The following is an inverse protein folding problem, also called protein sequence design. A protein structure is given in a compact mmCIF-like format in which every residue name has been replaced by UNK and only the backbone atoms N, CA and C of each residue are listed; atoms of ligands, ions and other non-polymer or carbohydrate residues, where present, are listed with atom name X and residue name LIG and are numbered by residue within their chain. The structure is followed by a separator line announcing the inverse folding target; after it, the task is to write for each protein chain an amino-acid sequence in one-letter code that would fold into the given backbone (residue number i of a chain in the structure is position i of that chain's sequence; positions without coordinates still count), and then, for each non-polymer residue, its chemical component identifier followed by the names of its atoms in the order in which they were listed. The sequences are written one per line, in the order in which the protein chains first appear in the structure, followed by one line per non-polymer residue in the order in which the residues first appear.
data_IF_515937575897
#
_entry.id   IF_515937575897
#
_cell.length_a   1.000
_cell.length_b   1.000
_cell.length_c   1.000
_cell.angle_alpha   90.00
_cell.angle_beta   90.00
_cell.angle_gamma   90.00
#
_symmetry.space_group_name_H-M   'P 1'
#
loop_
_entity.id
_entity.type
_entity.pdbx_description
1 polymer ?
#
# COMPACT_ATOMS: atom_id res chain seq x y z
N UNK A 1 -1.81 -2.29 6.94
CA UNK A 1 -2.53 -3.08 5.78
C UNK A 1 -2.19 -3.78 5.72
N UNK A 2 -2.32 -4.65 5.06
CA UNK A 2 -1.59 -6.07 4.65
C UNK A 2 -2.70 -6.20 3.22
N UNK A 3 -1.76 -7.13 2.50
CA UNK A 3 -2.71 -7.26 0.92
C UNK A 3 -2.99 -9.27 1.62
N UNK A 4 -3.96 -9.94 0.98
CA UNK A 4 -4.37 -10.93 1.39
C UNK A 4 -2.58 -12.00 1.25
N UNK A 5 -2.64 -12.98 2.06
CA UNK A 5 -1.60 -14.37 2.05
C UNK A 5 -0.13 -13.84 2.10
N UNK A 6 0.40 -12.29 2.23
CA UNK A 6 1.53 -11.48 2.62
C UNK A 6 2.08 -11.68 3.89
N UNK A 7 1.48 -12.69 4.84
CA UNK A 7 1.58 -13.06 6.01
C UNK A 7 1.35 -11.92 7.04
N UNK A 8 0.37 -11.00 6.78
CA UNK A 8 -0.27 -9.95 7.93
C UNK A 8 -1.26 -11.03 8.74
N UNK A 9 -1.13 -10.43 10.01
CA UNK A 9 -2.50 -10.94 10.97
C UNK A 9 -3.01 -10.31 10.78
N UNK A 10 -4.56 -10.21 11.23
CA UNK A 10 -5.82 -10.01 11.15
C UNK A 10 -6.07 -9.43 12.67
N UNK A 11 -6.02 -8.26 13.06
CA UNK A 11 -5.76 -8.05 14.51
C UNK A 11 -6.37 -6.31 14.51
N UNK A 12 -7.29 -6.12 14.63
CA UNK A 12 -7.72 -4.76 14.56
C UNK A 12 -7.77 -4.11 15.85
N UNK A 13 -7.44 -3.18 16.35
CA UNK A 13 -7.29 -1.71 15.04
C UNK A 13 -5.84 -1.75 14.59
N UNK A 14 -5.10 -2.58 15.25
CA UNK A 14 -3.55 -2.21 14.87
C UNK A 14 -3.26 -2.70 13.33
N UNK A 15 -3.79 -3.99 13.12
CA UNK A 15 -3.41 -4.62 11.58
C UNK A 15 -4.84 -5.01 10.65
N UNK A 16 -4.77 -4.68 9.92
CA UNK A 16 -5.90 -4.78 8.92
C UNK A 16 -5.18 -5.73 7.97
N UNK A 17 -5.99 -6.90 7.33
CA UNK A 17 -5.51 -7.65 6.09
C UNK A 17 -7.13 -7.44 5.50
N UNK A 18 -6.81 -7.14 3.87
CA UNK A 18 -7.15 -6.18 2.09
C UNK A 18 -7.40 -7.81 1.57
N UNK A 19 -8.73 -8.44 1.50
CA UNK A 19 -8.88 -9.40 0.92
C UNK A 19 -8.93 -9.23 -0.48
N UNK A 20 -9.56 -7.95 -1.15
CA UNK A 20 -9.45 -8.58 -2.67
C UNK A 20 -7.88 -8.43 -3.23
N UNK A 21 -6.83 -8.01 -2.80
CA UNK A 21 -5.89 -8.15 -3.45
C UNK A 21 -4.34 -9.01 -2.75
N UNK A 22 -3.79 -9.91 -3.24
CA UNK A 22 -2.58 -10.51 -2.88
C UNK A 22 -1.36 -9.77 -2.56
N UNK A 23 -1.29 -9.05 -3.51
CA UNK A 23 0.01 -7.41 -3.60
C UNK A 23 -0.51 -6.12 -3.68
N UNK A 24 0.33 -5.46 -2.75
CA UNK A 24 0.55 -3.69 -2.88
C UNK A 24 1.08 -3.73 -4.64
N UNK A 25 1.65 -4.26 -5.43
CA UNK A 25 2.18 -4.22 -6.71
C UNK A 25 4.12 -4.11 -6.08
N UNK A 26 4.56 -4.05 -7.03
CA UNK A 26 6.05 -3.36 -7.09
C UNK A 26 6.41 -2.76 -8.59
N UNK A 27 6.97 -2.30 -8.27
CA UNK A 27 7.73 -1.45 -9.54
C UNK A 27 8.51 0.31 -9.01
N UNK A 28 9.45 0.63 -10.03
CA UNK A 28 10.15 1.55 -9.76
C UNK A 28 9.67 2.76 -9.78
N UNK A 29 8.15 3.05 -9.82
CA UNK A 29 7.28 3.86 -8.94
C UNK A 29 5.82 3.27 -8.54
N UNK A 30 5.45 3.42 -7.22
CA UNK A 30 4.45 3.34 -6.80
C UNK A 30 4.32 4.44 -6.24
N UNK A 31 2.63 4.69 -6.02
CA UNK A 31 2.40 6.31 -5.73
C UNK A 31 0.60 5.12 -4.78
N UNK A 32 1.15 5.82 -3.53
CA UNK A 32 -0.28 5.35 -1.99
C UNK A 32 -1.02 6.80 -1.85
N UNK A 33 -2.41 6.42 -1.84
CA UNK A 33 -2.93 7.93 -1.84
C UNK A 33 -3.70 7.69 -0.84
N UNK A 34 -3.90 8.41 0.33
CA UNK A 34 -4.88 8.29 1.43
C UNK A 34 -6.30 9.41 1.18
N UNK A 35 -7.59 8.62 1.01
CA UNK A 35 -8.71 9.44 0.36
C UNK A 35 -9.68 9.30 1.75
N UNK A 36 -10.28 10.56 2.05
CA UNK A 36 -11.29 10.49 3.02
C UNK A 36 -12.75 9.81 2.34
N UNK A 37 -14.02 10.10 2.96
CA UNK A 37 -15.34 9.46 2.97
C UNK A 37 -15.47 10.34 2.45
N UNK A 38 -14.93 11.84 1.90
CA UNK A 38 -16.28 12.41 1.26
C UNK A 38 -15.26 12.72 -0.35
N UNK A 39 -14.36 12.21 -0.37
CA UNK A 39 -13.29 11.68 -1.72
C UNK A 39 -12.54 12.87 -1.83
N UNK A 40 -11.86 13.09 -1.29
CA UNK A 40 -10.76 14.04 -1.00
C UNK A 40 -9.33 13.39 -0.84
N UNK A 41 -8.41 13.99 -1.50
CA UNK A 41 -7.11 13.62 -0.75
C UNK A 41 -6.50 14.18 0.39
N UNK A 42 -5.86 13.15 1.07
CA UNK A 42 -5.36 13.63 2.44
C UNK A 42 -4.33 13.56 2.23
N UNK A 43 -3.44 12.79 1.88
CA UNK A 43 -2.19 12.32 1.49
C UNK A 43 -1.58 11.60 0.44
N UNK A 44 -0.54 11.92 0.63
CA UNK A 44 0.27 11.04 -1.33
C UNK A 44 1.20 10.72 -0.81
N UNK A 45 1.50 9.30 -0.69
CA UNK A 45 3.50 8.47 -0.86
C UNK A 45 3.62 8.07 -2.18
N UNK A 46 5.01 8.40 -2.79
CA UNK A 46 5.70 7.84 -3.99
C UNK A 46 6.98 7.44 -3.34
N UNK A 47 7.11 6.27 -3.62
CA UNK A 47 8.22 5.31 -3.99
C UNK A 47 9.13 5.36 -5.32
N UNK A 48 9.86 5.64 -5.26
CA UNK A 48 10.80 5.74 -6.39
C UNK A 48 12.15 4.96 -6.42
N UNK A 49 12.11 4.02 -7.13
CA UNK A 49 13.28 2.99 -7.28
C UNK A 49 14.18 3.50 -8.18
N UNK A 50 15.30 4.17 -7.85
CA UNK A 50 16.28 4.17 -8.70
C UNK A 50 17.58 3.36 -8.66
N UNK A 51 17.45 2.49 -10.03
CA UNK A 51 18.91 1.58 -10.24
C UNK A 51 19.47 2.21 -11.03
N UNK A 52 20.67 2.49 -9.77
CA UNK A 52 22.04 3.06 -10.21
C UNK A 52 22.60 1.29 -11.06
N UNK A 53 23.01 1.69 -12.30
CA UNK A 53 23.43 0.71 -13.20
C UNK A 53 25.17 0.46 -12.77
N UNK A 54 25.42 -1.16 -12.59
CA UNK A 54 26.41 -1.52 -12.48
C UNK A 54 27.84 -1.91 -13.30
#
# INVERSE_FOLDING_TARGET
IWARDQGGIHSPPESLVYDGENTWGIGANVVTTLINKDGDERATHTQKTIQTGQ
#
